data_IF_914012983042
#
_entry.id   IF_914012983042
#
_cell.length_a   1.000
_cell.length_b   1.000
_cell.length_c   1.000
_cell.angle_alpha   90.00
_cell.angle_beta   90.00
_cell.angle_gamma   90.00
#
_symmetry.space_group_name_H-M   'P 1'
#
loop_
_entity.id
_entity.type
_entity.pdbx_description
1 polymer ?
#
# COMPACT_ATOMS: atom_id res chain seq x y z
N UNK A 1 -3.61 -23.41 18.36
CA UNK A 1 -3.65 -22.31 17.02
C UNK A 1 -3.73 -21.10 17.39
N UNK A 2 -2.29 -20.24 17.20
CA UNK A 2 -2.33 -18.99 17.53
C UNK A 2 -2.98 -18.47 16.31
N UNK A 3 -3.41 -17.36 16.80
CA UNK A 3 -4.80 -16.46 15.97
C UNK A 3 -3.64 -15.46 14.79
N UNK A 4 -3.65 -15.83 13.67
CA UNK A 4 -2.70 -15.07 12.42
C UNK A 4 -2.76 -13.68 12.98
N UNK A 5 -2.20 -13.06 13.33
CA UNK A 5 -2.04 -11.72 13.73
C UNK A 5 -1.79 -10.86 12.82
N UNK A 6 -3.19 -10.50 12.13
CA UNK A 6 -3.31 -9.51 11.00
C UNK A 6 -2.82 -8.31 10.86
N UNK A 7 -2.31 -7.57 9.86
CA UNK A 7 -2.09 -6.05 9.89
C UNK A 7 -3.05 -5.25 10.94
N UNK A 8 -4.53 -5.47 10.79
CA UNK A 8 -5.29 -4.15 11.38
C UNK A 8 -5.21 -4.58 12.95
N UNK A 9 -4.80 -5.91 13.76
CA UNK A 9 -4.60 -6.40 14.73
C UNK A 9 -3.13 -4.57 15.78
N UNK A 10 -2.84 -3.92 14.29
CA UNK A 10 -1.71 -3.25 15.18
C UNK A 10 -1.73 -2.25 15.46
N UNK A 11 -3.07 -1.10 14.97
CA UNK A 11 -4.21 -0.20 14.92
C UNK A 11 -3.87 0.40 16.76
N UNK A 12 -4.28 -0.71 17.33
CA UNK A 12 -4.27 -0.90 19.19
C UNK A 12 -4.93 0.70 19.57
N UNK A 13 -4.22 1.23 20.21
CA UNK A 13 -4.37 2.41 21.06
C UNK A 13 -4.71 3.64 19.98
N UNK A 14 -4.94 3.44 18.38
CA UNK A 14 -4.95 4.60 17.29
C UNK A 14 -6.96 4.14 16.73
N UNK A 15 -7.30 3.51 17.70
CA UNK A 15 -9.08 2.87 17.02
C UNK A 15 -9.63 3.80 17.30
N UNK A 16 -9.23 5.29 18.17
CA UNK A 16 -10.19 7.06 18.50
C UNK A 16 -9.84 7.07 16.66
N UNK A 17 -8.28 7.41 16.52
CA UNK A 17 -7.77 8.34 15.42
C UNK A 17 -8.46 8.22 14.14
N UNK A 18 -8.25 6.47 14.32
CA UNK A 18 -8.95 5.80 13.11
C UNK A 18 -10.40 6.28 12.48
N UNK A 19 -11.15 5.70 13.90
CA UNK A 19 -12.48 6.42 13.68
C UNK A 19 -12.92 8.04 13.14
N UNK A 20 -12.43 8.54 14.24
CA UNK A 20 -12.53 10.25 13.84
C UNK A 20 -12.44 11.04 12.92
N UNK A 21 -11.25 10.33 12.49
CA UNK A 21 -10.82 10.82 10.49
C UNK A 21 -11.79 10.96 9.88
N UNK A 22 -12.43 9.72 9.55
CA UNK A 22 -13.88 9.79 8.46
C UNK A 22 -14.73 10.20 9.15
N UNK A 23 -15.19 10.57 10.40
CA UNK A 23 -16.12 11.32 10.87
C UNK A 23 -15.94 12.93 10.56
N UNK A 24 -14.57 13.94 10.74
CA UNK A 24 -14.45 14.68 10.05
C UNK A 24 -14.15 14.95 8.65
N UNK A 25 -13.66 13.92 8.41
CA UNK A 25 -13.64 14.12 6.24
C UNK A 25 -15.29 14.30 6.18
N UNK A 26 -16.37 13.54 6.47
CA UNK A 26 -17.94 13.12 5.98
C UNK A 26 -18.59 15.21 6.47
N UNK A 27 -18.21 15.47 7.47
CA UNK A 27 -18.13 16.68 8.50
C UNK A 27 -17.85 17.90 7.42
N UNK A 28 -16.52 17.69 7.02
CA UNK A 28 -15.64 18.63 5.80
C UNK A 28 -16.38 19.01 4.62
N UNK A 29 -17.03 17.57 3.92
CA UNK A 29 -17.27 17.25 2.65
C UNK A 29 -18.81 17.50 2.61
N UNK A 30 -19.40 17.59 4.02
CA UNK A 30 -20.77 18.73 3.75
C UNK A 30 -20.86 19.95 3.88
N UNK A 31 -19.46 20.47 4.75
CA UNK A 31 -19.71 22.21 3.88
C UNK A 31 -19.21 22.03 2.46
N UNK A 32 -18.27 21.49 2.50
CA UNK A 32 -17.65 21.70 1.03
C UNK A 32 -18.83 21.71 -0.05
N UNK A 33 -19.83 20.74 -0.03
CA UNK A 33 -20.78 20.77 -1.19
C UNK A 33 -22.00 21.48 -0.60
N UNK A 34 -22.33 21.97 0.48
CA UNK A 34 -22.77 23.18 0.71
C UNK A 34 -22.60 24.37 0.19
N UNK A 35 -21.56 24.86 0.61
CA UNK A 35 -20.87 26.21 -0.18
C UNK A 35 -21.64 26.69 -1.62
N UNK A 36 -21.37 25.36 -2.85
CA UNK A 36 -21.87 26.12 -3.90
C UNK A 36 -23.34 26.50 -4.20
N UNK A 37 -24.26 25.51 -3.18
CA UNK A 37 -25.80 26.22 -3.22
C UNK A 37 -25.89 27.41 -2.34
N UNK A 38 -25.03 27.58 -1.06
CA UNK A 38 -25.03 28.95 -0.73
C UNK A 38 -24.89 30.38 -1.57
N UNK A 39 -23.53 29.82 -2.16
CA UNK A 39 -23.09 30.69 -3.34
C UNK A 39 -24.09 30.72 -4.46
N UNK A 40 -24.63 29.78 -4.77
CA UNK A 40 -25.96 30.07 -5.84
C UNK A 40 -26.67 30.83 -5.36
N UNK A 41 -27.38 31.11 -3.72
CA UNK A 41 -28.17 31.81 -3.38
C UNK A 41 -27.53 33.78 -3.05
N UNK A 42 -26.60 33.08 -2.89
CA UNK A 42 -25.97 34.68 -2.54
C UNK A 42 -26.21 35.65 -4.03
N UNK A 43 -25.77 34.67 -5.17
CA UNK A 43 -25.83 35.24 -6.36
C UNK A 43 -27.49 35.43 -6.69
N UNK A 44 -28.38 35.26 -6.32
CA UNK A 44 -29.82 35.02 -7.15
C UNK A 44 -30.57 35.78 -6.31
N UNK A 45 -30.48 35.62 -4.94
CA UNK A 45 -31.09 36.53 -4.00
C UNK A 45 -30.46 38.02 -3.53
N UNK A 46 -29.40 37.74 -3.75
CA UNK A 46 -28.32 39.38 -3.57
C UNK A 46 -28.23 40.14 -4.31
N UNK A 47 -27.46 39.72 -5.59
CA UNK A 47 -26.78 40.22 -6.36
C UNK A 47 -28.01 40.66 -7.57
N UNK A 48 -28.60 39.60 -8.35
CA UNK A 48 -29.40 39.87 -9.42
C UNK A 48 -30.78 40.77 -8.70
N UNK A 49 -30.94 40.34 -7.33
CA UNK A 49 -32.01 41.12 -6.88
C UNK A 49 -31.42 42.66 -5.96
N UNK A 50 -30.33 42.92 -6.31
CA UNK A 50 -29.65 44.22 -6.42
C UNK A 50 -29.64 44.18 -4.10
N UNK A 51 -29.77 43.01 -3.67
CA UNK A 51 -30.29 43.71 -1.77
C UNK A 51 -29.18 43.31 -1.24
N UNK A 52 -28.44 44.12 -1.02
CA UNK A 52 -27.19 44.03 -0.41
C UNK A 52 -27.44 43.73 1.39
N UNK A 53 -28.14 43.71 2.06
CA UNK A 53 -28.46 42.78 3.18
C UNK A 53 -28.51 41.44 3.02
N UNK A 54 -29.05 40.83 1.60
CA UNK A 54 -28.85 39.13 1.62
C UNK A 54 -27.70 39.00 0.92
N UNK A 55 -26.64 40.06 0.36
CA UNK A 55 -25.42 39.62 -0.18
C UNK A 55 -24.51 39.52 1.78
N UNK A 56 -24.51 40.95 1.66
CA UNK A 56 -23.85 40.41 3.69
C UNK A 56 -24.07 39.03 4.38
N UNK A 57 -25.49 38.57 4.05
CA UNK A 57 -26.34 37.69 5.38
C UNK A 57 -25.70 36.11 4.55
N UNK A 58 -25.87 35.76 2.96
CA UNK A 58 -25.50 34.62 2.92
C UNK A 58 -23.57 34.53 2.54
N UNK A 59 -22.87 35.97 2.26
CA UNK A 59 -21.82 36.15 2.58
C UNK A 59 -20.50 35.46 3.82
N UNK A 60 -21.81 36.31 4.68
CA UNK A 60 -21.19 35.72 6.05
C UNK A 60 -21.20 34.15 6.13
N UNK A 61 -22.47 33.78 5.76
CA UNK A 61 -22.77 32.46 6.09
C UNK A 61 -21.85 30.99 5.25
N UNK A 62 -21.52 31.86 4.09
CA UNK A 62 -20.72 31.16 3.36
C UNK A 62 -19.10 30.91 3.83
N UNK A 63 -18.77 32.19 4.63
CA UNK A 63 -17.24 32.61 5.03
C UNK A 63 -17.23 31.23 6.21
N UNK A 64 -18.55 31.32 7.22
CA UNK A 64 -18.26 30.51 8.69
C UNK A 64 -18.27 29.18 8.02
N UNK A 65 -19.30 28.88 7.14
CA UNK A 65 -19.16 27.39 6.45
C UNK A 65 -17.38 26.99 5.88
N UNK A 66 -17.11 28.16 5.29
CA UNK A 66 -15.46 27.78 4.95
C UNK A 66 -14.69 27.63 5.95
N UNK A 67 -14.53 28.60 7.12
CA UNK A 67 -14.27 28.15 8.42
C UNK A 67 -14.14 27.13 8.88
N UNK A 68 -15.44 26.50 9.18
CA UNK A 68 -16.20 25.42 9.97
C UNK A 68 -15.06 23.86 8.47
N UNK A 69 -15.41 23.96 7.40
CA UNK A 69 -15.04 22.80 6.82
C UNK A 69 -13.33 23.27 6.56
N UNK A 70 -12.32 24.15 7.04
CA UNK A 70 -11.35 24.28 7.09
C UNK A 70 -11.06 23.21 8.33
N UNK A 71 -11.60 24.18 9.63
CA UNK A 71 -11.39 23.26 10.75
C UNK A 71 -12.01 21.79 11.18
N UNK A 72 -12.24 21.18 10.51
CA UNK A 72 -12.59 19.21 9.53
C UNK A 72 -11.94 19.21 9.32
N UNK A 73 -11.13 20.05 8.27
CA UNK A 73 -10.19 19.59 6.87
C UNK A 73 -8.83 19.57 7.99
N UNK A 74 -8.99 20.13 8.94
CA UNK A 74 -7.21 20.44 9.77
C UNK A 74 -7.03 19.23 10.70
N UNK A 75 -8.73 19.21 11.57
CA UNK A 75 -8.59 17.90 12.19
C UNK A 75 -8.72 16.59 11.60
N UNK A 76 -9.08 16.67 10.91
CA UNK A 76 -9.41 15.28 9.69
C UNK A 76 -7.83 14.70 9.77
N UNK A 77 -6.98 15.82 9.24
CA UNK A 77 -5.66 15.68 8.92
C UNK A 77 -4.81 15.47 10.26
N UNK A 78 -5.08 15.89 10.90
CA UNK A 78 -4.07 15.71 12.16
C UNK A 78 -4.53 14.20 12.48
N UNK A 79 -5.72 13.89 13.24
CA UNK A 79 -6.18 12.52 13.38
C UNK A 79 -5.46 11.38 12.75
N UNK A 80 -5.86 11.32 11.56
CA UNK A 80 -5.10 10.41 9.92
C UNK A 80 -3.56 10.24 10.35
N UNK A 81 -3.02 11.45 10.57
CA UNK A 81 -1.50 11.83 10.17
C UNK A 81 -1.15 10.68 11.78
N UNK A 82 -2.05 11.24 13.12
CA UNK A 82 -1.73 10.17 13.90
C UNK A 82 -2.04 9.09 13.92
N UNK A 83 -2.83 8.54 13.51
CA UNK A 83 -3.20 7.14 12.98
C UNK A 83 -2.73 6.41 12.01
N UNK A 84 -1.98 6.97 11.33
CA UNK A 84 -1.20 6.32 10.56
C UNK A 84 -0.09 5.80 10.76
N UNK A 85 0.65 7.11 11.52
CA UNK A 85 2.01 7.51 12.32
C UNK A 85 1.96 6.25 13.28
N UNK A 86 1.09 6.29 14.04
CA UNK A 86 1.04 5.17 15.34
C UNK A 86 1.00 3.62 15.29
N UNK A 87 0.02 3.79 13.82
CA UNK A 87 -0.10 2.34 13.05
C UNK A 87 1.39 1.86 12.38
N UNK A 88 2.21 2.46 11.96
CA UNK A 88 3.55 2.31 11.61
C UNK A 88 4.30 1.64 12.48
N UNK A 89 4.49 2.61 13.94
CA UNK A 89 5.45 2.32 15.00
C UNK A 89 5.14 1.28 15.54
N UNK A 90 3.64 1.04 15.50
CA UNK A 90 3.35 -0.54 16.40
C UNK A 90 3.74 -1.72 15.78
N UNK A 91 3.53 -1.33 13.99
CA UNK A 91 3.96 -1.98 13.15
C UNK A 91 5.44 -2.77 13.20
N UNK A 92 6.18 -1.39 13.50
CA UNK A 92 7.30 -1.76 13.32
C UNK A 92 8.12 -2.70 14.65
N UNK A 93 7.07 -2.20 15.91
CA UNK A 93 7.90 -2.63 17.29
C UNK A 93 7.29 -4.16 17.04
N UNK A 94 5.83 -4.36 16.73
CA UNK A 94 5.82 -5.99 16.52
C UNK A 94 6.46 -6.70 15.55
N UNK A 95 7.20 -6.32 14.63
CA UNK A 95 7.86 -7.17 13.83
C UNK A 95 9.64 -7.00 13.91
N UNK A 96 9.32 -5.85 14.59
CA UNK A 96 11.24 -5.88 15.77
C UNK A 96 11.08 -7.04 16.73
N UNK A 97 10.02 -7.09 17.64
CA UNK A 97 9.99 -7.95 18.28
C UNK A 97 9.46 -9.60 17.85
N UNK A 98 9.13 -9.90 16.93
CA UNK A 98 9.23 -10.97 15.85
C UNK A 98 10.48 -11.42 15.78
N UNK A 99 11.45 -10.67 15.29
CA UNK A 99 12.60 -10.89 14.67
C UNK A 99 13.43 -11.22 15.39
N UNK A 100 13.51 -10.81 16.65
CA UNK A 100 14.15 -10.90 17.84
C UNK A 100 14.01 -12.63 18.38
N UNK A 101 12.66 -13.09 18.02
CA UNK A 101 12.50 -14.19 18.39
C UNK A 101 13.36 -15.25 17.35
N UNK A 102 13.29 -14.87 16.26
CA UNK A 102 13.64 -15.47 14.64
C UNK A 102 15.33 -16.31 15.40
N UNK A 103 15.28 -18.06 14.70
CA UNK A 103 16.54 -18.72 14.56
C UNK A 103 16.97 -17.83 13.43
N UNK A 104 18.65 -18.68 13.58
CA UNK A 104 19.36 -17.97 12.73
C UNK A 104 18.68 -18.48 10.90
N UNK A 105 18.37 -20.02 10.95
CA UNK A 105 16.82 -20.48 9.81
C UNK A 105 16.31 -19.30 9.25
N UNK A 106 15.23 -18.93 9.97
CA UNK A 106 14.61 -17.76 9.64
C UNK A 106 15.03 -16.77 9.54
N UNK A 107 16.61 -16.10 10.15
CA UNK A 107 16.96 -14.86 9.53
C UNK A 107 17.92 -15.00 8.12
N UNK A 108 18.25 -16.46 7.78
CA UNK A 108 18.91 -16.60 6.46
C UNK A 108 17.47 -17.00 5.21
N UNK A 109 16.38 -17.02 5.45
CA UNK A 109 15.08 -17.54 4.66
C UNK A 109 15.09 -15.63 4.16
N UNK A 110 14.93 -14.80 5.16
CA UNK A 110 14.51 -13.12 5.21
C UNK A 110 15.58 -12.69 4.33
N UNK A 111 16.59 -13.12 4.62
CA UNK A 111 17.88 -11.97 4.64
C UNK A 111 18.18 -11.29 5.35
N UNK A 112 18.97 -9.91 5.89
CA UNK A 112 19.25 -9.04 6.78
C UNK A 112 18.95 -7.54 6.09
N UNK A 113 19.47 -7.44 4.97
CA UNK A 113 19.13 -6.51 3.76
C UNK A 113 17.12 -6.58 3.14
N UNK A 114 16.82 -7.38 3.41
CA UNK A 114 15.44 -7.67 2.90
C UNK A 114 14.61 -7.33 4.39
N UNK A 115 15.03 -8.11 5.52
CA UNK A 115 14.27 -7.12 7.03
C UNK A 115 14.48 -5.87 7.16
N UNK A 116 15.49 -5.29 6.99
CA UNK A 116 15.81 -3.99 6.78
C UNK A 116 15.08 -3.24 5.92
N UNK A 117 14.52 -3.36 4.77
CA UNK A 117 14.14 -2.73 3.39
C UNK A 117 12.06 -3.35 4.08
N UNK A 118 11.77 -4.20 4.96
CA UNK A 118 10.29 -4.57 5.29
C UNK A 118 10.49 -3.32 6.18
N UNK A 119 11.07 -3.28 7.45
CA UNK A 119 10.78 -2.98 8.02
C UNK A 119 10.98 -1.05 8.02
N UNK A 120 11.84 -0.55 7.11
CA UNK A 120 11.72 0.93 7.08
C UNK A 120 11.04 0.93 5.93
N UNK A 121 11.18 0.87 4.55
CA UNK A 121 10.46 1.23 3.00
C UNK A 121 9.13 0.01 3.35
N UNK A 122 8.72 -0.90 3.44
CA UNK A 122 7.51 -1.46 3.04
C UNK A 122 6.42 -0.96 4.36
N UNK A 123 7.16 -0.63 5.50
CA UNK A 123 5.69 -0.13 6.84
C UNK A 123 5.69 1.42 6.53
N UNK A 124 6.69 2.13 5.40
CA UNK A 124 6.50 3.46 5.03
C UNK A 124 5.40 3.62 3.50
N UNK A 125 5.84 2.61 3.00
CA UNK A 125 4.48 2.26 1.46
C UNK A 125 3.10 2.51 2.61
N UNK A 126 2.95 0.97 3.89
CA UNK A 126 1.74 0.68 4.43
C UNK A 126 1.04 1.91 4.95
N UNK A 127 2.26 2.95 5.95
CA UNK A 127 2.02 4.23 6.47
C UNK A 127 1.12 5.06 5.47
N UNK A 128 1.43 5.33 4.44
CA UNK A 128 1.11 6.22 3.33
C UNK A 128 -0.34 5.80 3.26
N UNK A 129 -0.57 4.33 2.21
CA UNK A 129 -1.29 3.72 2.07
C UNK A 129 -2.49 4.12 3.06
N UNK A 130 -2.43 3.70 3.99
CA UNK A 130 -3.22 3.58 4.91
C UNK A 130 -3.46 4.78 5.53
N UNK A 131 -3.04 6.18 5.88
CA UNK A 131 -3.01 8.12 5.71
C UNK A 131 -3.85 8.32 4.93
N UNK A 132 -3.70 8.19 3.49
CA UNK A 132 -4.89 8.04 2.13
C UNK A 132 -6.02 7.09 2.19
N UNK A 133 -6.06 6.17 2.51
CA UNK A 133 -7.33 5.13 3.25
C UNK A 133 -8.45 5.65 3.97
N UNK A 134 -8.32 6.33 4.75
CA UNK A 134 -8.68 7.01 5.89
C UNK A 134 -8.91 8.31 6.11
N UNK A 135 -8.22 9.13 4.78
CA UNK A 135 -8.93 10.50 4.10
C UNK A 135 -9.67 10.44 2.87
N UNK A 136 -9.31 9.69 2.04
CA UNK A 136 -9.12 10.04 0.64
C UNK A 136 -10.60 8.80 -0.61
N UNK A 137 -10.35 7.70 0.47
CA UNK A 137 -11.61 6.93 0.41
C UNK A 137 -12.84 6.73 0.66
N UNK A 138 -12.74 7.86 1.68
CA UNK A 138 -14.04 8.12 2.45
C UNK A 138 -14.31 9.37 1.56
N UNK A 139 -13.77 10.51 1.84
CA UNK A 139 -13.93 11.68 1.19
C UNK A 139 -14.51 11.70 -0.28
N UNK A 140 -13.95 11.11 -1.37
CA UNK A 140 -14.11 10.45 -2.48
C UNK A 140 -15.53 9.98 -2.83
N UNK A 141 -15.68 9.15 -2.34
CA UNK A 141 -17.63 8.51 -1.86
C UNK A 141 -18.26 9.37 -1.48
N UNK A 142 -17.91 9.95 -0.58
CA UNK A 142 -19.23 11.18 0.11
C UNK A 142 -19.34 12.09 -0.39
N UNK A 143 -18.07 13.17 -0.69
CA UNK A 143 -18.40 13.73 -1.79
C UNK A 143 -19.10 13.57 -3.25
N UNK A 144 -19.20 12.43 -3.89
CA UNK A 144 -19.78 12.39 -5.05
C UNK A 144 -21.12 11.91 -4.86
N UNK A 145 -21.27 11.06 -3.78
CA UNK A 145 -22.95 10.78 -3.10
C UNK A 145 -23.67 12.04 -2.91
N UNK A 146 -23.06 13.03 -1.80
CA UNK A 146 -23.74 13.92 -1.35
C UNK A 146 -23.62 15.75 -2.30
N UNK A 147 -23.01 15.13 -3.44
CA UNK A 147 -22.97 16.48 -4.64
C UNK A 147 -24.25 15.57 -5.31
N UNK A 148 -24.56 14.38 -5.36
CA UNK A 148 -25.39 13.36 -6.84
C UNK A 148 -26.54 13.97 -6.14
N UNK A 149 -26.79 13.88 -4.48
CA UNK A 149 -28.14 13.95 -3.41
C UNK A 149 -28.13 15.81 -4.20
N UNK A 150 -27.76 16.56 -3.77
CA UNK A 150 -27.74 17.85 -3.48
C UNK A 150 -28.13 18.57 -5.34
N UNK A 151 -27.60 17.98 -6.11
CA UNK A 151 -27.91 17.95 -7.96
C UNK A 151 -29.67 17.27 -7.79
N UNK A 152 -29.99 16.46 -7.05
CA UNK A 152 -31.36 15.90 -7.45
C UNK A 152 -32.34 16.73 -6.66
N UNK A 153 -31.60 17.60 -5.63
CA UNK A 153 -32.25 18.44 -5.32
C UNK A 153 -32.88 19.65 -5.83
N UNK A 154 -32.14 20.31 -6.59
CA UNK A 154 -31.92 21.20 -7.34
C UNK A 154 -32.97 20.92 -9.25
N UNK A 155 -32.32 19.91 -9.83
CA UNK A 155 -33.23 19.29 -10.70
C UNK A 155 -32.98 17.90 -11.34
N UNK A 156 -33.85 17.33 -11.40
CA UNK A 156 -33.57 15.99 -11.89
C UNK A 156 -33.03 15.51 -12.88
N UNK A 157 -33.76 16.25 -14.13
CA UNK A 157 -33.56 16.09 -15.01
C UNK A 157 -32.18 16.60 -15.49
N UNK A 158 -31.41 17.38 -14.85
CA UNK A 158 -30.18 17.98 -14.84
C UNK A 158 -28.99 17.00 -14.04
N UNK A 159 -29.48 16.10 -13.29
CA UNK A 159 -29.44 15.37 -12.22
C UNK A 159 -28.38 14.13 -12.48
N UNK A 160 -29.98 13.63 -13.79
CA UNK A 160 -29.27 12.31 -14.62
C UNK A 160 -28.07 12.46 -15.42
N UNK A 161 -27.51 13.52 -15.88
CA UNK A 161 -26.95 13.56 -17.12
C UNK A 161 -25.71 13.33 -16.37
N UNK A 162 -25.15 13.95 -14.40
CA UNK A 162 -24.13 13.90 -13.75
C UNK A 162 -23.65 11.89 -13.66
N UNK A 163 -25.58 11.33 -13.33
CA UNK A 163 -25.45 9.81 -13.14
C UNK A 163 -25.01 8.94 -14.67
N UNK A 164 -25.14 9.16 -15.77
CA UNK A 164 -25.03 8.59 -16.48
C UNK A 164 -23.50 9.23 -16.96
N UNK A 165 -22.94 10.11 -16.58
CA UNK A 165 -21.66 10.58 -16.74
C UNK A 165 -20.81 9.64 -15.57
N UNK A 166 -21.03 9.85 -14.65
CA UNK A 166 -20.42 8.68 -13.45
C UNK A 166 -20.40 7.40 -14.07
N UNK A 167 -21.58 6.84 -14.31
CA UNK A 167 -21.48 5.24 -15.13
C UNK A 167 -20.71 5.05 -15.53
N UNK A 168 -20.83 6.02 -17.12
CA UNK A 168 -20.02 5.48 -18.27
C UNK A 168 -18.31 6.03 -18.07
N UNK A 169 -17.67 7.02 -17.19
CA UNK A 169 -16.73 6.99 -16.63
C UNK A 169 -16.45 6.21 -15.88
N UNK A 170 -16.89 5.56 -14.90
CA UNK A 170 -16.70 4.52 -14.18
C UNK A 170 -16.17 3.11 -14.95
N UNK A 171 -17.12 2.88 -16.00
CA UNK A 171 -16.77 1.65 -16.44
C UNK A 171 -15.63 1.80 -17.66
N UNK A 172 -15.47 3.11 -17.55
CA UNK A 172 -14.44 3.52 -18.81
C UNK A 172 -12.86 3.07 -18.19
N UNK A 173 -13.53 4.09 -17.06
CA UNK A 173 -12.10 3.69 -15.91
C UNK A 173 -11.61 2.41 -15.13
N UNK A 174 -12.41 1.48 -14.90
CA UNK A 174 -12.49 0.17 -14.96
C UNK A 174 -12.05 -0.69 -15.70
N UNK A 175 -11.71 -0.34 -17.32
CA UNK A 175 -11.73 -1.26 -18.09
C UNK A 175 -10.13 -0.60 -18.17
N UNK A 176 -9.95 1.14 -18.22
CA UNK A 176 -8.74 1.46 -18.67
C UNK A 176 -7.61 0.73 -17.30
N UNK A 177 -7.94 0.53 -16.24
CA UNK A 177 -7.24 -0.03 -15.00
C UNK A 177 -7.04 -1.13 -15.07
N UNK A 178 -8.24 -2.21 -15.76
CA UNK A 178 -7.98 -3.81 -15.95
C UNK A 178 -7.04 -3.77 -16.69
N UNK A 179 -6.69 -3.09 -18.38
CA UNK A 179 -5.69 -3.61 -19.09
C UNK A 179 -4.87 -2.89 -18.86
N UNK A 180 -4.76 -1.50 -18.44
CA UNK A 180 -3.09 -1.06 -17.72
C UNK A 180 -2.69 -2.19 -16.70
N UNK A 181 -3.00 -2.42 -15.54
CA UNK A 181 -2.39 -3.82 -14.91
C UNK A 181 -2.08 -5.00 -15.04
N UNK A 182 -2.67 -5.40 -16.34
CA UNK A 182 -2.22 -6.82 -17.22
C UNK A 182 -0.84 -6.40 -17.56
N UNK A 183 -0.77 -5.07 -18.25
CA UNK A 183 0.72 -5.06 -19.14
C UNK A 183 1.82 -4.42 -18.27
N UNK A 184 1.51 -3.91 -17.11
CA UNK A 184 1.97 -3.55 -15.74
C UNK A 184 3.07 -4.42 -15.25
N UNK A 185 2.07 -5.79 -14.83
CA UNK A 185 2.27 -7.17 -14.25
C UNK A 185 2.95 -7.73 -15.08
N UNK A 186 3.39 -7.44 -16.50
CA UNK A 186 4.00 -8.46 -17.57
C UNK A 186 5.42 -7.89 -17.23
N UNK A 187 5.50 -6.20 -17.55
CA UNK A 187 6.04 -5.67 -17.92
C UNK A 187 7.25 -5.66 -16.12
N UNK A 188 6.74 -5.88 -15.17
CA UNK A 188 7.62 -5.92 -14.07
C UNK A 188 7.93 -7.66 -13.99
N UNK A 189 7.59 -8.40 -14.48
CA UNK A 189 8.53 -10.05 -15.00
C UNK A 189 9.40 -9.75 -15.45
N UNK A 190 9.42 -8.90 -16.62
CA UNK A 190 10.38 -8.49 -17.79
C UNK A 190 11.45 -7.67 -17.37
N UNK A 191 11.15 -7.23 -15.91
CA UNK A 191 12.22 -6.34 -15.26
C UNK A 191 13.54 -7.02 -14.53
N UNK A 192 12.47 -8.35 -13.90
CA UNK A 192 13.33 -9.06 -13.65
C UNK A 192 14.57 -9.98 -14.14
N UNK A 193 13.80 -10.44 -15.56
CA UNK A 193 14.51 -11.06 -15.85
C UNK A 193 15.91 -10.23 -16.34
N UNK A 194 15.79 -8.80 -16.40
CA UNK A 194 16.49 -7.88 -17.20
C UNK A 194 17.20 -7.50 -15.78
N UNK A 195 16.94 -7.63 -14.60
CA UNK A 195 17.43 -7.13 -13.52
C UNK A 195 18.85 -8.68 -13.46
N UNK A 196 18.21 -10.03 -13.09
CA UNK A 196 18.82 -10.95 -13.24
C UNK A 196 20.22 -11.29 -14.68
N UNK A 197 19.40 -10.67 -16.24
CA UNK A 197 20.89 -10.45 -17.30
C UNK A 197 21.71 -9.56 -16.77
N UNK A 198 21.57 -8.19 -15.56
CA UNK A 198 22.45 -7.67 -15.21
C UNK A 198 23.20 -8.15 -13.79
N UNK A 199 22.61 -8.44 -12.86
CA UNK A 199 23.28 -8.98 -12.27
C UNK A 199 24.71 -10.57 -12.99
N UNK A 200 23.78 -11.42 -13.61
CA UNK A 200 24.56 -12.40 -14.09
C UNK A 200 25.87 -11.43 -15.08
N UNK A 201 25.90 -10.59 -15.80
CA UNK A 201 26.79 -10.24 -16.42
C UNK A 201 27.96 -9.18 -15.70
N UNK A 202 27.26 -8.36 -14.75
CA UNK A 202 28.22 -7.72 -13.30
C UNK A 202 29.31 -8.83 -12.96
N UNK A 203 28.34 -9.87 -12.13
CA UNK A 203 29.23 -11.24 -11.55
C UNK A 203 29.88 -11.97 -12.27
N UNK A 204 30.29 -12.10 -13.49
CA UNK A 204 30.73 -12.40 -14.96
C UNK A 204 31.60 -11.94 -15.63
N UNK A 205 32.06 -10.64 -15.37
CA UNK A 205 32.68 -9.33 -15.73
C UNK A 205 33.74 -9.40 -16.37
N UNK A 206 34.86 -10.05 -15.41
CA UNK A 206 35.91 -10.73 -16.17
C UNK A 206 35.97 -11.50 -17.20
N UNK A 207 35.16 -12.81 -16.80
CA UNK A 207 34.87 -13.84 -18.36
C UNK A 207 34.39 -13.11 -19.19
N UNK A 208 33.82 -12.08 -19.63
CA UNK A 208 32.89 -11.45 -20.64
C UNK A 208 33.89 -10.28 -20.97
N UNK A 209 34.92 -9.68 -20.42
CA UNK A 209 36.27 -9.20 -20.92
C UNK A 209 37.20 -10.19 -21.37
N UNK A 210 37.66 -11.10 -20.84
CA UNK A 210 38.63 -12.14 -21.31
C UNK A 210 38.25 -12.62 -22.19
N UNK A 211 37.03 -13.01 -22.59
CA UNK A 211 36.45 -13.45 -24.13
C UNK A 211 36.09 -12.40 -25.00
N UNK A 212 36.01 -11.05 -25.01
CA UNK A 212 36.11 -10.00 -26.13
C UNK A 212 34.37 -9.70 -25.97
N UNK A 213 33.38 -10.19 -25.20
CA UNK A 213 31.84 -10.62 -25.81
C UNK A 213 31.39 -9.29 -25.34
N UNK A 214 31.57 -8.44 -25.14
CA UNK A 214 30.91 -7.45 -24.67
C UNK A 214 29.80 -6.66 -25.47
N UNK A 215 29.76 -6.96 -26.90
CA UNK A 215 28.85 -6.35 -27.83
C UNK A 215 27.61 -7.74 -27.67
N UNK A 216 28.44 -8.69 -27.76
CA UNK A 216 27.03 -9.95 -27.71
C UNK A 216 26.04 -9.84 -26.01
N UNK A 217 26.60 -9.25 -25.32
CA UNK A 217 25.97 -9.07 -23.53
C UNK A 217 25.38 -7.63 -23.94
N UNK A 218 25.55 -6.24 -24.69
CA UNK A 218 25.32 -5.47 -24.96
C UNK A 218 23.99 -5.55 -25.51
N UNK A 219 24.26 -6.51 -26.61
CA UNK A 219 22.65 -6.80 -27.56
C UNK A 219 21.79 -7.45 -26.74
N UNK A 220 22.16 -8.46 -26.17
CA UNK A 220 21.09 -9.19 -24.71
C UNK A 220 20.44 -8.33 -23.72
N UNK A 221 21.23 -6.89 -23.35
CA UNK A 221 20.84 -6.44 -22.32
C UNK A 221 19.93 -5.39 -23.65
N UNK A 222 20.08 -4.91 -24.42
CA UNK A 222 19.41 -4.33 -25.62
C UNK A 222 18.06 -4.72 -25.96
N UNK A 223 18.15 -6.07 -26.01
CA UNK A 223 16.67 -6.69 -26.39
C UNK A 223 16.11 -7.11 -24.98
N UNK A 224 16.48 -7.23 -24.31
CA UNK A 224 15.54 -6.90 -22.68
C UNK A 224 14.77 -5.98 -21.90
N UNK A 225 16.17 -4.87 -22.53
CA UNK A 225 15.53 -3.26 -22.16
C UNK A 225 14.33 -3.04 -23.04
N UNK A 226 14.09 -3.14 -24.37
CA UNK A 226 13.42 -2.86 -25.34
C UNK A 226 12.29 -3.32 -24.73
N UNK A 227 12.46 -5.13 -24.56
CA UNK A 227 11.08 -5.82 -24.43
C UNK A 227 10.04 -4.85 -23.31
N UNK A 228 11.00 -4.67 -21.98
CA UNK A 228 10.31 -4.15 -20.85
C UNK A 228 9.73 -2.73 -21.70
N UNK A 229 10.71 -1.60 -21.84
CA UNK A 229 10.21 -0.64 -22.61
C UNK A 229 8.92 -0.82 -23.38
N UNK A 230 8.67 -1.36 -24.52
CA UNK A 230 7.49 -1.74 -25.45
C UNK A 230 6.45 -2.53 -24.59
N UNK A 231 6.60 -3.26 -23.48
CA UNK A 231 5.57 -3.42 -22.20
C UNK A 231 4.63 -1.92 -21.47
N UNK A 232 6.00 -1.09 -20.95
CA UNK A 232 5.67 0.42 -20.52
C UNK A 232 4.76 0.38 -21.08
N UNK A 233 5.61 0.68 -22.66
CA UNK A 233 4.84 1.94 -23.36
C UNK A 233 3.35 1.46 -23.41
N UNK A 234 2.83 0.49 -23.84
CA UNK A 234 1.57 -0.30 -24.08
C UNK A 234 0.67 0.21 -22.60
N UNK A 235 1.38 0.13 -21.55
CA UNK A 235 0.53 0.19 -20.63
C UNK A 235 0.02 1.79 -20.27
N UNK A 236 1.71 2.43 -20.35
CA UNK A 236 1.11 4.33 -20.43
C UNK A 236 0.31 4.62 -21.54
N UNK A 237 0.07 4.10 -22.33
CA UNK A 237 -0.82 4.83 -23.59
C UNK A 237 -1.95 4.35 -23.53
N UNK A 238 -2.50 3.13 -22.81
CA UNK A 238 -3.44 3.15 -22.03
C UNK A 238 -4.09 4.00 -21.04
N UNK A 239 -3.14 3.68 -20.08
CA UNK A 239 -3.42 5.37 -18.78
C UNK A 239 -3.76 6.40 -19.83
N UNK A 240 -2.67 6.95 -20.46
CA UNK A 240 -3.21 8.17 -20.96
C UNK A 240 -4.27 8.57 -21.82
N UNK A 241 -5.03 7.62 -22.16
CA UNK A 241 -6.50 7.79 -22.45
C UNK A 241 -7.28 8.55 -21.02
N UNK A 242 -6.82 8.41 -19.85
CA UNK A 242 -7.42 8.84 -18.50
C UNK A 242 -8.24 10.00 -18.73
N UNK A 243 -6.81 10.90 -18.67
CA UNK A 243 -6.87 12.58 -18.76
C UNK A 243 -7.45 13.02 -19.97
N UNK A 244 -7.79 12.48 -21.03
CA UNK A 244 -8.97 13.17 -22.36
C UNK A 244 -10.00 12.91 -22.38
N UNK A 245 -10.07 11.33 -21.74
CA UNK A 245 -11.43 10.54 -21.56
C UNK A 245 -12.15 11.71 -20.38
N UNK A 246 -11.72 12.15 -19.44
CA UNK A 246 -11.79 12.87 -18.54
C UNK A 246 -12.45 14.18 -18.40
N UNK A 247 -11.56 14.35 -19.37
CA UNK A 247 -11.82 16.40 -20.13
C UNK A 247 -12.80 15.99 -21.08
N UNK A 248 -13.17 15.11 -21.43
CA UNK A 248 -14.16 15.21 -22.65
C UNK A 248 -16.04 14.69 -21.62
N UNK A 249 -15.78 13.98 -20.63
CA UNK A 249 -16.84 14.07 -19.75
C UNK A 249 -17.37 15.37 -19.25
N UNK A 250 -15.95 15.90 -18.67
CA UNK A 250 -16.39 17.11 -17.86
C UNK A 250 -17.15 18.30 -18.85
N UNK A 251 -16.02 18.27 -19.80
CA UNK A 251 -16.68 19.74 -20.72
C UNK A 251 -18.47 18.87 -21.84
N UNK A 252 -18.33 17.64 -21.55
CA UNK A 252 -19.72 17.43 -22.18
C UNK A 252 -20.67 17.26 -21.21
N UNK A 253 -20.18 16.95 -19.90
CA UNK A 253 -21.58 17.66 -18.62
C UNK A 253 -21.94 19.25 -18.70
N UNK A 254 -20.85 19.92 -18.70
CA UNK A 254 -20.80 21.85 -19.04
C UNK A 254 -21.82 21.99 -19.61
N UNK A 255 -21.26 21.73 -21.29
CA UNK A 255 -22.20 21.78 -22.05
C UNK A 255 -23.50 21.41 -21.90
N UNK A 256 -23.78 20.19 -21.73
CA UNK A 256 -25.17 19.84 -21.62
C UNK A 256 -25.93 20.76 -20.57
N UNK A 257 -25.45 21.02 -19.62
CA UNK A 257 -25.95 21.43 -18.37
C UNK A 257 -25.60 23.18 -18.12
N UNK A 258 -25.21 24.01 -18.96
CA UNK A 258 -25.03 24.95 -19.05
C UNK A 258 -26.58 25.36 -20.74
N UNK A 259 -26.43 24.28 -21.46
CA UNK A 259 -27.51 24.36 -22.61
C UNK A 259 -28.88 24.11 -21.96
N UNK A 260 -28.97 22.89 -21.60
CA UNK A 260 -30.42 22.67 -20.80
C UNK A 260 -30.93 23.82 -19.83
N UNK A 261 -29.75 23.99 -18.91
CA UNK A 261 -30.33 25.04 -17.94
C UNK A 261 -30.74 26.10 -18.15
N UNK A 262 -29.72 26.87 -19.34
CA UNK A 262 -29.99 27.88 -19.92
C UNK A 262 -31.62 28.03 -20.83
N UNK A 263 -31.94 26.90 -21.30
CA UNK A 263 -33.42 27.02 -21.90
C UNK A 263 -34.24 26.94 -20.90
N UNK A 264 -34.05 26.04 -19.46
CA UNK A 264 -35.23 26.22 -18.33
C UNK A 264 -34.89 27.27 -17.86
N UNK A 265 -34.00 28.25 -17.76
CA UNK A 265 -33.94 29.60 -17.26
C UNK A 265 -34.85 31.10 -17.72
N UNK A 266 -34.62 30.38 -19.37
CA UNK A 266 -35.35 31.65 -20.16
C UNK A 266 -36.59 30.76 -20.12
N UNK A 267 -37.28 29.72 -20.21
CA UNK A 267 -38.75 28.92 -20.63
C UNK A 267 -39.54 29.38 -19.10
N UNK A 268 -38.67 29.37 -18.35
CA UNK A 268 -39.48 29.42 -17.14
C UNK A 268 -39.84 31.06 -16.14
N UNK A 269 -38.76 31.91 -16.97
CA UNK A 269 -38.59 33.31 -16.41
C UNK A 269 -37.89 33.29 -15.25
N UNK A 270 -36.93 32.52 -15.17
CA UNK A 270 -35.92 32.30 -13.78
C UNK A 270 -36.70 31.82 -12.54
N UNK A 271 -37.83 31.39 -12.75
CA UNK A 271 -39.38 31.01 -11.47
C UNK A 271 -38.86 29.59 -10.77
N UNK A 272 -38.60 28.61 -12.04
CA UNK A 272 -38.17 26.90 -11.37
C UNK A 272 -36.98 26.85 -11.53
N UNK A 273 -35.84 27.59 -11.97
CA UNK A 273 -34.53 27.25 -12.39
C UNK A 273 -33.98 28.51 -11.86
N UNK A 274 -32.97 28.69 -11.59
CA UNK A 274 -32.08 30.18 -11.48
C UNK A 274 -30.61 30.28 -12.08
N UNK A 275 -30.76 31.71 -11.94
CA UNK A 275 -28.89 31.34 -12.38
C UNK A 275 -27.58 30.94 -11.24
N UNK A 276 -28.50 31.27 -10.29
CA UNK A 276 -27.86 30.33 -9.09
C UNK A 276 -28.20 29.02 -8.85
N UNK A 277 -29.30 28.50 -9.64
CA UNK A 277 -28.71 26.67 -9.36
C UNK A 277 -27.77 26.52 -10.60
N UNK A 278 -27.69 27.19 -11.43
CA UNK A 278 -26.89 26.68 -12.91
C UNK A 278 -25.91 26.91 -12.31
N UNK A 279 -25.35 27.96 -11.44
CA UNK A 279 -23.88 27.86 -11.30
C UNK A 279 -23.73 26.69 -10.18
N UNK A 280 -24.43 26.54 -9.36
CA UNK A 280 -24.18 25.03 -8.10
C UNK A 280 -24.49 23.90 -8.73
N UNK A 281 -25.13 23.52 -9.77
CA UNK A 281 -24.89 22.69 -10.51
C UNK A 281 -23.66 22.08 -11.62
N UNK A 282 -22.99 23.12 -11.88
CA UNK A 282 -21.60 23.24 -12.41
C UNK A 282 -20.45 22.95 -11.63
N UNK A 283 -20.43 23.83 -10.16
CA UNK A 283 -19.95 23.10 -9.33
C UNK A 283 -19.78 21.87 -8.79
N UNK A 284 -21.06 21.28 -8.62
CA UNK A 284 -21.26 19.77 -8.51
C UNK A 284 -20.52 18.89 -9.39
N UNK A 285 -20.98 19.42 -10.69
CA UNK A 285 -20.04 18.46 -12.13
C UNK A 285 -18.49 18.24 -11.45
N UNK A 286 -18.03 19.54 -11.31
CA UNK A 286 -16.84 19.70 -11.12
C UNK A 286 -16.00 18.36 -10.11
N UNK A 287 -17.29 18.69 -8.34
CA UNK A 287 -16.86 17.42 -7.48
C UNK A 287 -17.17 16.33 -7.61
N UNK A 288 -18.09 15.91 -8.37
CA UNK A 288 -18.38 14.45 -8.97
C UNK A 288 -16.96 13.72 -9.61
N UNK A 289 -16.81 14.57 -10.61
CA UNK A 289 -15.74 14.07 -11.37
C UNK A 289 -14.10 14.27 -10.60
N UNK A 290 -14.31 15.18 -10.35
CA UNK A 290 -12.92 15.09 -9.26
C UNK A 290 -12.89 13.83 -8.40
N UNK A 291 -14.01 13.71 -7.66
CA UNK A 291 -13.83 12.95 -6.63
C UNK A 291 -13.96 11.56 -7.24
N UNK A 292 -15.00 11.29 -7.98
CA UNK A 292 -13.90 10.18 -9.19
C UNK A 292 -12.32 9.91 -9.78
N UNK A 293 -11.81 10.78 -10.21
CA UNK A 293 -10.79 10.90 -10.38
C UNK A 293 -9.38 10.50 -8.80
N UNK A 294 -10.19 11.14 -7.84
CA UNK A 294 -9.13 10.86 -6.82
C UNK A 294 -9.40 9.26 -6.26
N UNK A 295 -10.84 8.74 -6.49
CA UNK A 295 -10.91 7.17 -6.32
C UNK A 295 -10.29 6.44 -6.88
N UNK A 296 -10.33 6.94 -8.00
CA UNK A 296 -9.05 6.13 -9.30
C UNK A 296 -7.70 5.69 -8.57
N UNK A 297 -7.06 6.78 -8.32
CA UNK A 297 -5.91 7.40 -7.24
C UNK A 297 -5.44 6.22 -5.81
N UNK A 298 -6.27 6.59 -5.33
CA UNK A 298 -6.85 5.73 -4.18
C UNK A 298 -6.51 3.89 -4.25
N UNK A 299 -7.35 3.83 -5.73
CA UNK A 299 -6.96 2.24 -5.95
C UNK A 299 -5.95 1.98 -6.35
N UNK A 300 -5.14 2.83 -7.27
CA UNK A 300 -3.64 2.45 -7.53
C UNK A 300 -2.60 2.29 -6.52
N UNK A 301 -2.77 3.59 -5.38
CA UNK A 301 -2.25 3.47 -3.96
C UNK A 301 -2.47 1.58 -3.24
N UNK A 302 -3.53 1.62 -2.78
CA UNK A 302 -3.64 0.59 -2.66
C UNK A 302 -2.80 -0.39 -3.23
N UNK A 303 -3.38 -0.66 -4.40
CA UNK A 303 -2.69 -2.05 -5.22
C UNK A 303 -1.10 -2.17 -4.71
N UNK A 304 -0.57 -0.99 -5.02
CA UNK A 304 0.95 -1.15 -5.13
C UNK A 304 1.80 -0.68 -3.36
N UNK A 305 0.64 -0.65 -2.66
CA UNK A 305 0.91 -1.13 -1.22
C UNK A 305 0.74 -2.17 -0.72
N UNK A 306 -0.29 -3.33 -1.53
CA UNK A 306 -0.68 -4.45 -1.44
C UNK A 306 0.57 -5.27 -0.98
N UNK A 307 1.53 -5.48 -2.07
CA UNK A 307 2.90 -5.98 -2.40
C UNK A 307 3.63 -6.09 -0.74
N UNK A 308 3.77 -4.58 -0.68
CA UNK A 308 4.17 -4.29 0.87
C UNK A 308 3.72 -4.82 1.85
N UNK A 309 2.08 -5.09 1.88
CA UNK A 309 1.47 -5.63 3.38
C UNK A 309 2.23 -6.80 3.28
N UNK A 310 1.74 -7.50 2.26
CA UNK A 310 2.11 -9.08 2.09
C UNK A 310 3.48 -9.39 2.79
N UNK A 311 4.42 -8.59 2.11
CA UNK A 311 5.95 -9.19 2.85
C UNK A 311 5.99 -8.73 4.28
N UNK A 312 5.17 -7.55 4.72
CA UNK A 312 5.29 -7.10 5.94
C UNK A 312 4.77 -8.11 7.12
N UNK A 313 3.17 -8.96 5.98
CA UNK A 313 2.54 -9.72 6.86
C UNK A 313 3.74 -11.30 7.02
N UNK A 314 4.30 -11.51 6.45
CA UNK A 314 5.15 -12.56 6.10
C UNK A 314 6.25 -12.58 7.43
N UNK A 315 6.83 -11.51 8.05
CA UNK A 315 7.82 -11.24 8.82
C UNK A 315 6.95 -11.34 10.13
N UNK A 316 5.34 -11.00 9.93
CA UNK A 316 5.08 -10.96 11.67
C UNK A 316 4.28 -11.95 11.66
N UNK A 317 3.79 -12.63 10.39
CA UNK A 317 3.41 -14.52 10.74
C UNK A 317 4.42 -15.55 11.02
N UNK A 318 5.59 -15.47 10.46
CA UNK A 318 6.68 -16.09 10.57
C UNK A 318 6.84 -16.77 12.17
N UNK A 319 6.99 -17.86 12.57
CA UNK A 319 7.55 -18.19 13.89
C UNK A 319 8.85 -19.08 13.93
N UNK A 320 9.39 -19.05 15.05
CA UNK A 320 10.65 -19.64 14.87
C UNK A 320 10.48 -21.12 14.90
N UNK A 321 11.21 -21.75 14.19
CA UNK A 321 11.35 -22.87 13.94
C UNK A 321 12.54 -23.93 15.60
N UNK A 322 13.32 -22.94 16.02
CA UNK A 322 13.34 -23.53 17.68
C UNK A 322 12.37 -23.47 18.48
N UNK A 323 11.92 -23.77 18.92
CA UNK A 323 10.93 -24.32 19.89
C UNK A 323 11.66 -25.22 21.18
N UNK A 324 11.50 -24.64 22.32
CA UNK A 324 11.59 -25.69 23.86
C UNK A 324 10.83 -26.58 23.74
N UNK A 325 11.30 -28.13 24.60
CA UNK A 325 10.26 -28.75 25.12
C UNK A 325 9.08 -28.42 26.01
N UNK A 326 8.23 -28.80 26.24
CA UNK A 326 7.37 -29.16 27.37
C UNK A 326 7.86 -28.23 28.83
N UNK A 327 8.71 -28.96 28.45
CA UNK A 327 9.20 -28.87 30.06
C UNK A 327 10.62 -29.03 30.01
N UNK A 328 11.68 -27.86 29.81
CA UNK A 328 13.23 -27.19 29.55
C UNK A 328 13.77 -27.54 30.56
N UNK A 329 14.32 -28.07 30.64
CA UNK A 329 15.73 -28.38 31.56
C UNK A 329 16.60 -27.04 31.76
N UNK A 330 16.78 -25.81 33.08
CA UNK A 330 17.12 -24.75 33.42
C UNK A 330 18.85 -25.11 33.31
N UNK A 331 18.61 -26.02 34.38
CA UNK A 331 20.13 -26.13 34.94
C UNK A 331 21.26 -27.38 34.45
N UNK A 332 22.15 -27.61 33.27
CA UNK A 332 22.68 -28.99 33.39
C UNK A 332 23.60 -29.11 34.49
N UNK A 333 23.79 -31.02 34.31
CA UNK A 333 24.59 -31.43 35.25
C UNK A 333 25.97 -30.83 35.06
N UNK A 334 26.94 -31.23 33.99
CA UNK A 334 28.05 -30.68 33.30
C UNK A 334 28.19 -30.35 31.89
N UNK A 335 29.47 -30.20 31.76
CA UNK A 335 29.58 -30.15 30.32
C UNK A 335 30.24 -30.76 29.28
N UNK A 336 30.16 -31.89 29.71
CA UNK A 336 29.84 -32.99 28.79
C UNK A 336 28.63 -32.59 27.32
N UNK A 337 29.12 -33.13 26.04
CA UNK A 337 28.65 -32.86 24.72
C UNK A 337 29.05 -34.47 24.04
N UNK A 338 27.42 -34.65 23.92
CA UNK A 338 27.70 -36.00 22.73
C UNK A 338 26.34 -35.65 21.35
N UNK A 339 27.40 -36.00 20.24
CA UNK A 339 26.51 -36.04 19.19
C UNK A 339 26.45 -37.51 18.68
N UNK A 340 24.96 -37.79 18.89
CA UNK A 340 23.84 -38.90 18.28
C UNK A 340 24.19 -39.34 17.32
N UNK A 341 24.58 -39.80 16.03
CA UNK A 341 23.77 -39.88 14.86
C UNK A 341 23.62 -38.75 14.21
N UNK A 342 24.22 -37.76 14.44
CA UNK A 342 23.87 -36.25 14.00
C UNK A 342 23.90 -36.21 12.18
N UNK A 343 22.89 -35.56 11.75
CA UNK A 343 23.01 -35.34 10.48
C UNK A 343 22.65 -33.85 10.27
N UNK A 344 23.07 -32.88 9.43
CA UNK A 344 22.23 -31.61 9.27
C UNK A 344 22.12 -30.56 7.98
N UNK A 345 20.97 -30.42 7.74
CA UNK A 345 21.27 -29.70 6.36
C UNK A 345 20.80 -27.94 6.76
N UNK A 346 21.14 -27.46 6.22
CA UNK A 346 20.63 -25.52 5.88
C UNK A 346 19.38 -25.72 5.38
N UNK A 347 18.60 -26.12 4.64
CA UNK A 347 17.59 -26.49 4.07
C UNK A 347 16.52 -27.55 4.13
N UNK A 348 15.87 -27.62 4.43
CA UNK A 348 14.95 -29.43 4.55
C UNK A 348 15.29 -30.28 3.36
N UNK A 349 15.40 -29.60 1.80
CA UNK A 349 15.73 -30.47 1.23
C UNK A 349 16.91 -30.21 -0.11
N UNK A 350 18.06 -29.79 1.06
CA UNK A 350 19.18 -29.30 0.40
C UNK A 350 20.09 -30.14 0.86
N UNK A 351 21.16 -30.53 0.57
CA UNK A 351 22.71 -31.25 0.51
C UNK A 351 22.53 -31.47 1.83
N UNK A 352 23.28 -32.46 2.88
CA UNK A 352 23.13 -32.13 4.22
C UNK A 352 24.81 -31.86 4.16
N UNK A 353 24.96 -31.30 4.73
CA UNK A 353 25.83 -30.12 5.43
C UNK A 353 27.48 -31.48 6.84
N UNK A 354 26.41 -32.00 7.31
CA UNK A 354 26.78 -32.68 7.91
C UNK A 354 25.85 -33.87 8.14
N UNK A 355 26.68 -35.41 7.97
CA UNK A 355 25.88 -36.76 7.79
C UNK A 355 26.43 -37.85 9.02
N UNK A 356 25.87 -38.41 9.87
CA UNK A 356 26.00 -39.63 10.80
C UNK A 356 27.47 -39.26 11.51
N UNK A 357 27.27 -37.95 12.50
CA UNK A 357 28.21 -37.46 13.14
C UNK A 357 27.71 -38.18 14.77
N UNK A 358 28.71 -39.11 14.68
CA UNK A 358 29.32 -39.46 16.49
C UNK A 358 30.30 -38.81 16.91
N UNK A 359 30.18 -38.02 17.81
CA UNK A 359 30.79 -37.27 18.99
C UNK A 359 30.75 -37.73 20.54
N UNK A 360 31.76 -37.98 21.30
CA UNK A 360 31.35 -38.08 23.14
C UNK A 360 32.75 -37.43 23.27
N UNK A 361 32.20 -36.24 24.06
CA UNK A 361 32.96 -35.62 24.70
C UNK A 361 32.61 -35.18 26.18
N UNK A 362 34.08 -35.01 26.94
CA UNK A 362 33.52 -35.31 28.64
C UNK A 362 33.88 -33.89 28.80
N UNK A 363 33.54 -33.46 29.78
CA UNK A 363 33.63 -31.96 30.63
C UNK A 363 34.94 -31.61 31.10
N UNK A 364 35.26 -30.58 30.80
CA UNK A 364 36.73 -29.74 30.29
C UNK A 364 37.06 -30.87 29.61
N UNK A 365 37.17 -31.04 28.76
CA UNK A 365 37.85 -31.83 27.49
C UNK A 365 38.23 -30.59 26.08
N UNK A 366 38.99 -30.88 25.69
CA UNK A 366 39.38 -29.77 24.20
C UNK A 366 40.05 -30.44 23.49
N UNK A 367 38.82 -30.08 22.54
CA UNK A 367 38.91 -30.75 20.97
C UNK A 367 39.22 -29.86 19.90
N UNK A 368 40.19 -30.47 19.22
CA UNK A 368 40.95 -29.40 17.96
C UNK A 368 40.29 -30.21 16.85
N UNK A 369 38.97 -29.29 16.03
CA UNK A 369 38.51 -29.69 14.88
C UNK A 369 39.39 -29.34 13.61
N UNK A 370 39.79 -30.17 13.14
CA UNK A 370 40.68 -29.50 12.01
C UNK A 370 40.26 -30.05 10.28
N UNK A 371 39.97 -29.52 9.26
CA UNK A 371 39.45 -29.82 7.84
C UNK A 371 39.85 -28.92 6.82
N UNK A 372 39.53 -28.85 5.58
CA UNK A 372 40.18 -28.08 4.43
C UNK A 372 38.56 -27.15 4.77
N UNK A 373 39.00 -26.13 3.79
CA UNK A 373 37.53 -25.02 3.91
C UNK A 373 36.55 -25.47 3.17
N UNK A 374 34.80 -25.32 3.82
CA UNK A 374 34.25 -25.94 3.02
C UNK A 374 33.66 -27.27 3.91
N UNK A 375 34.51 -28.01 5.17
CA UNK A 375 34.28 -29.15 5.61
C UNK A 375 33.40 -29.04 6.52
N UNK A 376 32.59 -28.20 7.02
CA UNK A 376 31.53 -28.05 7.41
C UNK A 376 31.90 -27.73 9.14
N UNK A 377 33.24 -27.28 9.59
CA UNK A 377 33.41 -27.31 11.12
C UNK A 377 32.76 -26.38 11.37
N UNK A 378 32.61 -24.97 11.01
CA UNK A 378 32.03 -24.11 11.38
C UNK A 378 30.15 -24.45 11.53
N UNK A 379 29.69 -25.43 10.87
CA UNK A 379 28.04 -25.70 11.07
C UNK A 379 28.09 -27.00 12.10
N UNK A 380 29.26 -27.64 12.52
CA UNK A 380 29.07 -28.55 13.43
C UNK A 380 29.50 -27.71 14.97
N UNK A 381 29.96 -26.53 15.08
CA UNK A 381 30.47 -25.88 16.53
C UNK A 381 28.66 -24.96 16.38
N UNK A 382 28.22 -24.40 15.43
CA UNK A 382 26.64 -23.96 15.54
C UNK A 382 25.67 -24.77 16.13
N UNK A 383 25.91 -25.92 16.08
CA UNK A 383 24.85 -26.74 16.61
C UNK A 383 25.25 -26.99 18.03
N UNK A 384 26.40 -26.94 18.72
CA UNK A 384 26.30 -26.48 20.01
C UNK A 384 25.61 -25.50 21.06
N UNK A 385 25.78 -24.29 20.28
CA UNK A 385 24.42 -23.50 21.48
C UNK A 385 23.36 -23.65 20.71
N UNK A 386 22.80 -24.35 20.25
CA UNK A 386 21.75 -24.76 18.85
C UNK A 386 21.26 -23.44 18.47
N UNK A 387 21.59 -22.75 17.73
CA UNK A 387 21.78 -21.67 16.81
C UNK A 387 21.09 -22.74 15.12
N UNK A 388 20.82 -24.16 15.42
CA UNK A 388 20.21 -24.68 14.38
C UNK A 388 19.99 -25.98 14.69
N UNK A 389 18.78 -26.62 14.58
CA UNK A 389 18.06 -27.91 15.35
C UNK A 389 18.79 -28.99 14.29
N UNK A 390 19.16 -30.02 14.58
CA UNK A 390 19.50 -31.27 13.80
C UNK A 390 18.09 -31.93 12.71
N UNK A 391 19.25 -32.19 11.47
CA UNK A 391 17.92 -32.49 10.79
C UNK A 391 17.93 -34.00 11.42
N UNK A 392 18.68 -35.14 11.69
CA UNK A 392 18.56 -36.34 12.00
C UNK A 392 19.47 -36.71 13.28
N UNK A 393 19.49 -37.40 14.20
CA UNK A 393 19.89 -37.42 15.53
C UNK A 393 19.77 -36.68 16.41
N UNK A 394 20.71 -36.43 17.99
CA UNK A 394 20.24 -35.82 18.87
C UNK A 394 21.60 -34.91 19.27
N UNK A 395 21.65 -33.88 20.19
CA UNK A 395 22.64 -33.40 20.43
C UNK A 395 22.38 -33.29 21.91
N UNK A 396 23.13 -33.68 23.03
CA UNK A 396 22.95 -34.05 24.19
C UNK A 396 24.04 -32.90 24.57
N UNK A 397 23.76 -31.88 25.93
CA UNK A 397 24.88 -30.87 26.36
C UNK A 397 24.13 -31.38 28.33
N UNK A 398 25.11 -32.19 28.66
CA UNK A 398 25.47 -32.66 30.06
C UNK A 398 23.86 -33.13 30.75
N UNK A 399 23.93 -34.47 29.69
CA UNK A 399 22.75 -35.66 29.14
C UNK A 399 21.11 -34.98 29.15
N UNK A 400 21.48 -33.51 28.82
CA UNK A 400 20.03 -32.66 27.97
C UNK A 400 20.05 -32.47 26.50
N UNK A 401 19.06 -33.18 26.16
CA UNK A 401 18.46 -33.24 24.18
C UNK A 401 18.49 -31.49 24.39
#
# INVERSE_FOLDING_TARGET
>A
MKKKRGLVSCIQEFKKDTILTPIFVIGEVAFDVLIPMMTGRLLTQGVEAGNMERIFYYGGIVVLMALAALLLGALSGRYAARAATGFSRNLRREMYRNVQKFSFSNIDKFSTAGLVTRMTTDVTNIQNAYQMMLRMSVRAPASMIVALIMSYTINRRLANIYLIAVVLLSCALAFIMSRATKYFGEAFRKYDDLNESVQENVSAIRVVKAYVREKFEGEKFRKASENVRNLLMRAELILAWNAPLMQLTVYSCILLISWIGAQLIVSSGATTFTTGDLMSMLSYCMNILMSLMMLSMVFVMITMSAASAKRVAEVLDEQSDLTNGEDPVMEVRDGSVKFDHVSFAYKKDGEKALEDIDLDIKSGETIGIIGGTGSAKSSLVQLLPRLYDVTEGSVTIGGVD
#
